data_IF_611185870219
#
_entry.id   IF_611185870219
#
_cell.length_a   1.000
_cell.length_b   1.000
_cell.length_c   1.000
_cell.angle_alpha   90.00
_cell.angle_beta   90.00
_cell.angle_gamma   90.00
#
_symmetry.space_group_name_H-M   'P 1'
#
loop_
_entity.id
_entity.type
_entity.pdbx_description
1 polymer ?
#
# COMPACT_ATOMS: atom_id res chain seq x y z
N UNK A 1 -5.15 7.14 -12.49
CA UNK A 1 -5.48 6.70 -11.30
C UNK A 1 -4.31 5.80 -11.01
N UNK A 2 -3.99 6.13 -9.83
CA UNK A 2 -2.80 5.37 -9.69
C UNK A 2 -3.43 4.36 -8.39
N UNK A 3 -2.09 3.19 -8.54
CA UNK A 3 -2.32 2.08 -7.83
C UNK A 3 -1.60 1.40 -6.59
N UNK A 4 -1.82 2.10 -5.55
CA UNK A 4 -0.61 1.43 -4.28
C UNK A 4 -1.04 0.35 -3.84
N UNK A 5 -0.37 -0.71 -3.50
CA UNK A 5 -0.48 -2.03 -2.89
C UNK A 5 0.44 -1.98 -1.81
N UNK A 6 0.01 -2.51 -0.58
CA UNK A 6 0.88 -2.89 0.79
C UNK A 6 0.67 -4.17 1.13
N UNK A 7 1.94 -5.02 1.86
CA UNK A 7 1.48 -5.73 2.62
C UNK A 7 1.76 -5.80 3.52
N UNK A 8 0.59 -5.06 4.23
CA UNK A 8 0.22 -5.24 5.51
C UNK A 8 -1.03 -5.81 5.84
N UNK A 9 -1.10 -6.09 6.81
CA UNK A 9 -2.59 -6.68 7.84
C UNK A 9 -3.57 -5.32 7.93
N UNK A 10 -4.93 -5.52 7.39
CA UNK A 10 -6.03 -4.78 8.23
C UNK A 10 -5.80 -3.21 7.83
N UNK A 11 -4.92 -2.96 6.60
CA UNK A 11 -4.76 -1.85 6.04
C UNK A 11 -5.93 -0.81 5.33
N UNK A 12 -6.09 0.52 6.57
CA UNK A 12 -7.06 1.03 6.08
C UNK A 12 -6.74 2.52 5.40
N UNK A 13 -7.69 3.00 4.61
CA UNK A 13 -7.32 4.55 3.90
C UNK A 13 -8.53 5.45 4.42
N UNK A 14 -7.39 6.37 5.48
CA UNK A 14 -7.83 7.60 6.60
C UNK A 14 -8.00 9.20 5.74
N UNK A 15 -7.51 9.01 4.36
CA UNK A 15 -7.40 10.29 3.41
C UNK A 15 -6.99 10.37 2.14
N UNK A 16 -6.59 11.10 1.30
CA UNK A 16 -6.60 11.07 0.31
C UNK A 16 -5.07 10.21 -0.17
N UNK A 17 -4.10 10.50 0.22
CA UNK A 17 -2.70 9.99 0.49
C UNK A 17 -2.13 9.41 1.78
N UNK A 18 -3.21 9.43 3.08
CA UNK A 18 -3.13 8.67 3.68
C UNK A 18 -3.65 7.47 3.92
N UNK A 19 -2.95 6.45 4.43
CA UNK A 19 -3.16 5.31 4.75
C UNK A 19 -2.37 4.77 6.50
N UNK A 20 -3.31 3.65 7.16
CA UNK A 20 -3.12 3.22 8.78
C UNK A 20 -3.38 1.90 8.64
N UNK A 21 -2.30 1.27 9.46
CA UNK A 21 -2.44 -0.02 9.80
C UNK A 21 -2.37 0.08 11.53
N UNK A 22 -2.18 -0.91 12.35
CA UNK A 22 -1.83 -0.71 13.69
C UNK A 22 -1.75 -2.46 14.15
N UNK A 23 -0.77 -2.76 14.78
CA UNK A 23 -0.13 -4.01 15.42
C UNK A 23 -0.26 -3.56 16.51
N UNK A 24 -0.59 -4.33 17.58
CA UNK A 24 0.03 -4.65 19.43
C UNK A 24 1.15 -5.81 19.02
N UNK A 25 2.26 -5.13 20.02
CA UNK A 25 3.50 -6.68 20.30
C UNK A 25 4.44 -6.06 19.01
N UNK A 26 4.18 -5.30 18.22
CA UNK A 26 4.99 -5.32 16.65
C UNK A 26 5.83 -6.14 16.86
N UNK A 27 6.91 -6.87 16.10
CA UNK A 27 8.05 -7.24 16.53
C UNK A 27 8.18 -7.67 14.18
N UNK A 28 9.48 -6.26 13.50
CA UNK A 28 9.17 -6.58 12.46
C UNK A 28 9.64 -8.08 11.83
N UNK A 29 9.15 -8.72 11.24
CA UNK A 29 9.31 -10.22 10.83
C UNK A 29 10.47 -9.74 9.34
N UNK A 30 10.01 -8.41 8.50
CA UNK A 30 10.93 -7.77 7.63
C UNK A 30 10.75 -6.33 7.63
N UNK A 31 11.62 -5.72 6.24
CA UNK A 31 11.09 -4.40 5.98
C UNK A 31 9.30 -4.44 5.01
N UNK A 32 9.14 -3.33 5.37
CA UNK A 32 8.10 -2.94 4.93
C UNK A 32 8.02 -2.91 2.97
N UNK A 33 7.38 -3.45 2.24
CA UNK A 33 7.30 -3.60 0.90
C UNK A 33 6.50 -2.62 0.32
N UNK A 34 6.55 -1.75 -0.30
CA UNK A 34 5.77 -0.52 -0.68
C UNK A 34 5.66 -0.95 -2.60
N UNK A 35 5.04 -0.82 -3.07
CA UNK A 35 4.66 -0.76 -4.71
C UNK A 35 3.57 0.20 -5.08
N UNK A 36 4.27 1.24 -5.86
CA UNK A 36 3.54 1.95 -6.22
C UNK A 36 3.79 2.54 -7.96
N UNK A 37 2.37 2.11 -8.34
CA UNK A 37 2.47 1.63 -10.09
C UNK A 37 1.47 2.72 -10.47
N UNK A 38 2.37 3.54 -11.72
CA UNK A 38 2.14 4.62 -12.26
C UNK A 38 0.94 3.65 -13.56
N UNK A 39 0.10 4.37 -14.27
CA UNK A 39 -0.31 3.77 -15.53
C UNK A 39 1.07 4.32 -16.77
N UNK A 40 1.47 3.38 -17.12
CA UNK A 40 1.65 3.26 -18.43
C UNK A 40 0.60 3.28 -19.67
N UNK A 41 1.29 4.05 -20.24
CA UNK A 41 0.12 4.84 -21.10
C UNK A 41 -0.13 3.77 -22.06
N UNK A 42 -0.23 2.60 -21.64
CA UNK A 42 -1.01 1.26 -22.72
C UNK A 42 -1.80 1.64 -22.96
N UNK A 43 -2.78 1.86 -24.09
CA UNK A 43 -4.04 1.22 -24.28
C UNK A 43 -3.60 -0.26 -24.47
N UNK A 44 -4.41 -1.10 -23.57
CA UNK A 44 -4.31 -2.47 -23.47
C UNK A 44 -6.11 -2.80 -23.52
N UNK A 45 -6.50 -2.80 -24.38
CA UNK A 45 -7.98 -4.20 -24.40
C UNK A 45 -8.61 -3.53 -24.23
#
# INVERSE_FOLDING_TARGET
KNLVSFCGENVRKVGPTRFEMTAENFYPEHDIDILLLAPSGGSGG
#
